data_IF_745267426806
#
_entry.id   IF_745267426806
#
_cell.length_a   1.000
_cell.length_b   1.000
_cell.length_c   1.000
_cell.angle_alpha   90.00
_cell.angle_beta   90.00
_cell.angle_gamma   90.00
#
_symmetry.space_group_name_H-M   'P 1'
#
loop_
_entity.id
_entity.type
_entity.pdbx_description
1 polymer ?
#
# COMPACT_ATOMS: atom_id res chain seq x y z
N UNK A 1 -3.75 -23.55 18.96
CA UNK A 1 -4.90 -23.34 19.00
C UNK A 1 -4.72 -21.45 18.72
N UNK A 2 -5.10 -21.27 17.52
CA UNK A 2 -5.04 -19.79 17.49
C UNK A 2 -6.33 -19.22 17.53
N UNK A 3 -6.37 -17.93 19.11
CA UNK A 3 -7.00 -17.27 19.65
C UNK A 3 -7.66 -16.87 18.30
N UNK A 4 -9.03 -17.25 18.46
CA UNK A 4 -9.79 -16.27 17.65
C UNK A 4 -9.57 -14.81 18.08
N UNK A 5 -9.11 -13.98 17.09
CA UNK A 5 -9.13 -12.58 17.26
C UNK A 5 -10.37 -12.05 17.21
N UNK A 6 -10.92 -11.97 18.29
CA UNK A 6 -12.41 -11.15 18.25
C UNK A 6 -11.87 -10.13 17.30
N UNK A 7 -13.08 -10.05 16.63
CA UNK A 7 -13.71 -8.67 15.81
C UNK A 7 -13.59 -7.36 16.42
N UNK A 8 -13.03 -6.39 15.79
CA UNK A 8 -13.60 -5.22 17.02
C UNK A 8 -15.01 -4.82 16.49
N UNK A 9 -15.54 -4.65 17.32
CA UNK A 9 -16.88 -4.29 17.49
C UNK A 9 -17.98 -2.75 16.38
N UNK A 10 -16.55 -2.13 16.75
CA UNK A 10 -16.93 -0.56 15.82
C UNK A 10 -15.82 -0.01 15.64
N UNK A 11 -15.50 1.13 15.02
CA UNK A 11 -14.81 1.67 14.32
C UNK A 11 -13.64 2.62 16.03
N UNK A 12 -14.75 2.59 16.57
CA UNK A 12 -14.35 3.63 17.72
C UNK A 12 -13.01 2.53 18.47
N UNK A 13 -13.30 1.52 18.56
CA UNK A 13 -12.23 0.27 19.26
C UNK A 13 -10.97 0.53 18.42
N UNK A 14 -11.23 0.30 17.14
CA UNK A 14 -9.66 0.17 15.96
C UNK A 14 -9.15 1.69 15.71
N UNK A 15 -9.65 3.01 16.61
CA UNK A 15 -9.44 4.10 16.28
C UNK A 15 -9.37 4.75 17.23
N UNK A 16 -9.06 4.37 18.58
CA UNK A 16 -8.31 4.14 19.70
C UNK A 16 -6.78 3.64 19.88
N UNK A 17 -6.08 4.18 19.36
CA UNK A 17 -4.65 3.87 19.16
C UNK A 17 -3.93 3.91 20.88
N UNK A 18 -3.29 3.34 21.38
CA UNK A 18 -3.02 3.28 22.41
C UNK A 18 -1.66 3.87 22.46
N UNK A 19 -0.95 4.41 23.13
CA UNK A 19 0.29 4.57 23.41
C UNK A 19 1.33 3.05 23.54
N UNK A 20 2.32 3.00 22.34
CA UNK A 20 2.85 1.99 22.30
C UNK A 20 4.44 2.35 21.99
N UNK A 21 5.22 1.13 22.12
CA UNK A 21 6.67 1.36 22.19
C UNK A 21 7.32 1.66 20.24
N UNK A 22 8.08 2.47 19.78
CA UNK A 22 8.13 2.60 18.58
C UNK A 22 9.17 1.32 18.24
N UNK A 23 8.72 1.19 17.23
CA UNK A 23 9.31 0.08 16.05
C UNK A 23 10.53 0.34 15.80
N UNK A 24 11.14 -0.62 15.25
CA UNK A 24 11.84 -0.84 14.29
C UNK A 24 11.51 -0.74 12.63
N UNK A 25 12.54 -0.02 11.75
CA UNK A 25 11.75 -0.35 10.31
C UNK A 25 12.30 -1.17 9.62
N UNK A 26 11.54 -2.23 9.24
CA UNK A 26 10.18 -2.01 8.64
C UNK A 26 9.59 -2.69 9.64
N UNK A 27 8.11 -1.99 10.63
CA UNK A 27 7.08 -2.54 11.78
C UNK A 27 6.76 -3.62 11.06
N UNK A 28 6.10 -4.13 12.07
CA UNK A 28 5.39 -5.58 11.90
C UNK A 28 3.89 -5.20 12.66
N UNK A 29 2.82 -5.18 11.92
CA UNK A 29 1.54 -5.46 12.42
C UNK A 29 1.14 -6.52 13.70
N UNK A 30 1.71 -7.34 13.70
CA UNK A 30 1.16 -8.76 14.64
C UNK A 30 1.60 -8.13 15.84
N UNK A 31 2.53 -7.09 16.22
CA UNK A 31 3.23 -6.44 17.51
C UNK A 31 2.19 -4.95 17.42
N UNK A 32 1.01 -4.54 16.75
CA UNK A 32 0.80 -3.61 16.79
C UNK A 32 -0.56 -3.88 17.62
N UNK A 33 -1.21 -2.57 18.39
CA UNK A 33 -2.11 -2.78 19.33
C UNK A 33 -3.10 -1.05 18.72
N UNK A 34 -4.54 -1.33 18.62
CA UNK A 34 -5.46 -2.12 17.81
C UNK A 34 -4.52 -2.94 16.80
N UNK A 35 -4.60 -4.38 16.21
CA UNK A 35 -4.29 -4.48 15.12
C UNK A 35 -5.17 -3.44 13.57
N UNK A 36 -4.40 -3.21 12.86
CA UNK A 36 -4.95 -2.54 11.75
C UNK A 36 -6.20 -3.26 11.09
N UNK A 37 -7.50 -2.57 10.51
CA UNK A 37 -8.32 -3.78 9.47
C UNK A 37 -7.78 -4.39 8.28
N UNK A 38 -8.25 -5.23 8.19
CA UNK A 38 -7.43 -5.83 6.45
C UNK A 38 -9.11 -5.98 5.71
N UNK A 39 -10.01 -6.22 5.91
CA UNK A 39 -10.62 -6.52 5.32
C UNK A 39 -12.51 -6.50 5.41
N UNK A 40 -12.61 -5.56 6.93
CA UNK A 40 -13.65 -4.62 7.27
C UNK A 40 -13.73 -3.06 7.14
N UNK A 41 -14.91 -3.01 6.83
CA UNK A 41 -15.30 -1.65 6.09
C UNK A 41 -16.24 -1.08 7.55
N UNK A 42 -16.30 0.44 8.28
CA UNK A 42 -17.09 0.65 9.04
C UNK A 42 -18.10 1.08 8.10
N UNK A 43 -19.61 0.61 8.64
CA UNK A 43 -20.41 1.26 8.43
C UNK A 43 -21.65 1.43 9.47
N UNK A 44 -21.64 2.95 9.32
CA UNK A 44 -22.39 3.62 10.42
C UNK A 44 -21.56 2.66 12.20
N UNK A 45 -21.88 2.53 12.58
CA UNK A 45 -21.82 2.03 14.24
C UNK A 45 -20.81 0.77 14.24
N UNK A 46 -21.00 0.05 13.48
CA UNK A 46 -20.35 -1.68 13.38
C UNK A 46 -19.50 -1.32 12.31
N UNK A 47 -18.89 -2.83 12.24
CA UNK A 47 -18.09 -2.95 11.23
C UNK A 47 -18.77 -4.03 10.30
N UNK A 48 -18.72 -4.19 8.84
CA UNK A 48 -18.76 -5.29 7.91
C UNK A 48 -18.01 -5.60 7.08
N UNK A 49 -17.98 -7.08 6.70
CA UNK A 49 -17.28 -7.55 5.91
C UNK A 49 -17.03 -7.06 4.69
N UNK A 50 -16.17 -6.64 4.06
CA UNK A 50 -16.21 -6.50 2.23
C UNK A 50 -16.80 -7.63 1.72
N UNK A 51 -17.29 -7.58 0.54
CA UNK A 51 -17.86 -8.21 -0.34
C UNK A 51 -17.45 -8.29 -1.65
N UNK A 52 -16.71 -9.34 -2.09
CA UNK A 52 -16.19 -9.03 -3.32
C UNK A 52 -17.45 -9.08 -4.59
N UNK A 53 -17.28 -8.59 -5.25
CA UNK A 53 -17.96 -8.48 -6.77
C UNK A 53 -17.48 -9.23 -7.97
N UNK A 54 -15.94 -10.09 -7.52
CA UNK A 54 -15.16 -10.62 -8.87
C UNK A 54 -14.90 -9.30 -9.81
N UNK A 55 -14.57 -7.85 -9.80
CA UNK A 55 -14.40 -6.72 -10.66
C UNK A 55 -12.95 -6.99 -11.12
N UNK A 56 -12.20 -8.51 -10.52
CA UNK A 56 -10.66 -8.64 -10.87
C UNK A 56 -10.32 -9.96 -11.36
N UNK A 57 -11.59 -10.59 -11.66
CA UNK A 57 -12.06 -12.02 -12.31
C UNK A 57 -10.53 -12.39 -13.26
N UNK A 58 -9.75 -13.45 -12.55
CA UNK A 58 -8.14 -14.18 -13.77
C UNK A 58 -7.55 -12.78 -13.91
N UNK A 59 -7.17 -12.03 -12.86
CA UNK A 59 -6.38 -11.01 -12.97
C UNK A 59 -5.00 -11.67 -11.97
N UNK A 60 -4.02 -11.36 -12.59
CA UNK A 60 -2.44 -11.31 -11.95
C UNK A 60 -1.81 -10.36 -11.33
N UNK A 61 -1.91 -10.35 -9.63
CA UNK A 61 -0.93 -9.02 -9.09
C UNK A 61 0.17 -9.06 -8.87
N UNK A 62 0.87 -8.16 -8.95
CA UNK A 62 1.85 -7.77 -8.17
C UNK A 62 2.09 -6.59 -6.98
N UNK A 63 2.22 -6.88 -6.11
CA UNK A 63 2.12 -5.65 -4.80
C UNK A 63 3.42 -5.82 -3.87
N UNK A 64 3.66 -4.34 -4.13
CA UNK A 64 5.09 -4.41 -3.13
C UNK A 64 4.41 -3.48 -1.39
N UNK A 65 4.86 -4.31 -0.47
CA UNK A 65 4.72 -4.30 0.81
C UNK A 65 3.30 -4.71 0.90
N UNK A 66 3.32 -6.15 0.32
CA UNK A 66 1.44 -6.47 0.44
C UNK A 66 1.43 -7.30 1.75
N UNK A 67 2.58 -7.43 2.40
CA UNK A 67 2.44 -8.09 4.10
C UNK A 67 2.04 -7.69 4.92
N UNK A 68 2.08 -6.15 4.78
CA UNK A 68 1.10 -5.29 6.34
C UNK A 68 0.71 -4.26 5.65
N UNK A 69 0.05 -3.23 6.64
CA UNK A 69 -0.76 -2.00 6.42
C UNK A 69 -2.06 -2.01 4.93
N UNK A 70 -1.45 -0.81 4.22
CA UNK A 70 -2.59 -0.60 2.79
C UNK A 70 -2.16 -1.73 2.16
N UNK A 71 -1.01 -2.28 1.91
CA UNK A 71 -0.49 -3.35 0.53
C UNK A 71 -1.69 -4.79 1.23
N UNK A 72 -1.49 -4.77 2.70
CA UNK A 72 -2.11 -6.11 2.98
C UNK A 72 -3.53 -6.15 3.14
N UNK A 73 -4.57 -5.05 2.78
CA UNK A 73 -5.27 -4.59 2.39
C UNK A 73 -6.01 -4.61 1.06
N UNK A 74 -4.90 -4.28 0.36
CA UNK A 74 -5.32 -4.54 -1.11
C UNK A 74 -5.28 -6.20 -1.29
N UNK A 75 -4.46 -6.50 -1.25
CA UNK A 75 -3.93 -8.52 -1.11
C UNK A 75 -5.33 -8.87 -0.96
N UNK A 76 -5.90 -8.80 0.16
CA UNK A 76 -7.01 -9.31 0.41
C UNK A 76 -8.56 -8.57 -0.30
N UNK A 77 -8.23 -7.66 -0.28
CA UNK A 77 -9.64 -7.49 -1.21
C UNK A 77 -9.44 -7.80 -2.77
N UNK A 78 -7.74 -7.91 -3.46
CA UNK A 78 -7.72 -8.44 -4.41
C UNK A 78 -8.19 -9.67 -4.47
N UNK A 79 -7.86 -10.60 -3.84
CA UNK A 79 -8.41 -12.03 -3.57
C UNK A 79 -9.98 -12.02 -3.62
N UNK A 80 -10.34 -11.41 -2.59
CA UNK A 80 -12.53 -11.71 -2.90
C UNK A 80 -12.95 -10.72 -4.08
N UNK A 81 -12.25 -9.91 -4.69
CA UNK A 81 -12.64 -9.66 -6.25
C UNK A 81 -11.94 -10.52 -7.33
N UNK A 82 -11.94 -12.00 -6.75
CA UNK A 82 -11.62 -13.18 -7.77
C UNK A 82 -10.09 -12.85 -8.48
N UNK A 83 -9.29 -12.11 -8.64
CA UNK A 83 -7.84 -12.31 -8.80
C UNK A 83 -7.44 -13.68 -8.85
N UNK A 84 -6.63 -14.29 -9.29
CA UNK A 84 -6.30 -15.43 -10.05
C UNK A 84 -4.89 -15.75 -8.83
N UNK A 85 -3.94 -14.70 -8.94
CA UNK A 85 -3.03 -15.07 -8.50
C UNK A 85 -2.05 -13.45 -7.69
N UNK A 86 -1.73 -13.80 -6.81
CA UNK A 86 -0.99 -12.55 -6.36
C UNK A 86 0.53 -12.67 -5.38
N UNK A 87 1.47 -12.26 -6.24
CA UNK A 87 2.70 -11.81 -5.85
C UNK A 87 2.82 -10.97 -4.75
N UNK A 88 3.37 -11.09 -3.41
CA UNK A 88 3.63 -9.84 -2.23
C UNK A 88 4.96 -10.05 -2.27
N UNK A 89 5.79 -8.23 -2.61
CA UNK A 89 6.95 -8.56 -1.75
C UNK A 89 7.20 -7.67 -0.50
N UNK A 90 8.32 -8.37 -0.15
CA UNK A 90 8.60 -8.04 1.50
C UNK A 90 9.98 -7.43 1.89
N UNK A 91 9.87 -7.19 3.03
CA UNK A 91 11.40 -7.63 3.53
C UNK A 91 11.44 -8.83 4.61
N UNK A 92 12.57 -9.52 5.09
CA UNK A 92 12.97 -10.70 5.74
C UNK A 92 12.26 -10.69 7.27
N UNK A 93 12.20 -8.85 8.27
CA UNK A 93 11.82 -9.12 9.09
C UNK A 93 10.12 -9.03 9.34
N UNK A 94 9.11 -9.09 8.20
CA UNK A 94 7.82 -8.72 7.74
C UNK A 94 7.91 -10.27 7.69
N UNK A 95 8.26 -11.48 7.16
CA UNK A 95 8.07 -12.81 7.18
C UNK A 95 6.67 -13.20 7.70
N UNK A 96 6.41 -12.86 8.50
CA UNK A 96 5.31 -13.52 10.08
C UNK A 96 4.27 -12.84 9.23
N UNK A 97 3.88 -11.87 8.90
CA UNK A 97 3.34 -10.81 8.60
C UNK A 97 2.75 -11.68 7.31
N UNK A 98 3.34 -11.13 6.49
CA UNK A 98 3.36 -12.45 4.99
C UNK A 98 3.17 -13.40 4.97
N UNK A 99 3.58 -14.31 5.73
CA UNK A 99 2.88 -15.83 6.06
C UNK A 99 1.15 -15.61 6.28
N UNK A 100 0.79 -14.74 7.33
CA UNK A 100 -0.17 -14.63 7.67
C UNK A 100 -1.26 -14.08 6.74
N UNK A 101 -1.01 -13.13 6.05
CA UNK A 101 -2.14 -12.75 4.96
C UNK A 101 -2.17 -13.63 3.61
N UNK A 102 -1.06 -14.47 3.53
CA UNK A 102 -0.95 -15.73 2.46
C UNK A 102 -2.04 -16.85 2.58
N UNK A 103 -2.17 -17.20 4.57
CA UNK A 103 -2.64 -17.89 4.93
C UNK A 103 -4.08 -17.50 4.94
N UNK A 104 -4.35 -16.08 5.38
CA UNK A 104 -5.78 -15.59 5.02
C UNK A 104 -6.41 -15.57 3.56
N UNK A 105 -5.75 -15.42 2.82
CA UNK A 105 -6.44 -15.02 1.45
C UNK A 105 -6.75 -16.74 0.61
N UNK A 106 -5.62 -17.88 1.09
CA UNK A 106 -5.74 -19.41 0.34
C UNK A 106 -6.98 -19.39 1.43
N UNK A 107 -7.36 -19.27 3.05
CA UNK A 107 -8.33 -19.67 3.81
C UNK A 107 -9.56 -18.89 2.88
N UNK A 108 -9.78 -17.70 2.78
CA UNK A 108 -10.93 -17.29 1.98
C UNK A 108 -11.14 -16.87 0.85
N UNK A 109 -10.33 -17.80 -0.16
CA UNK A 109 -10.03 -17.39 -2.08
C UNK A 109 -9.66 -18.52 -2.67
N UNK A 110 -10.05 -18.80 -3.58
CA UNK A 110 -9.19 -19.32 -4.60
C UNK A 110 -8.25 -18.61 -5.28
N UNK A 111 -7.39 -17.88 -4.72
CA UNK A 111 -6.29 -17.19 -5.64
C UNK A 111 -4.90 -17.82 -4.80
N UNK A 112 -3.89 -17.80 -6.17
CA UNK A 112 -2.70 -18.45 -5.23
C UNK A 112 -2.16 -17.27 -5.40
N UNK A 113 -1.16 -17.50 -3.78
CA UNK A 113 -0.09 -16.52 -3.29
C UNK A 113 0.95 -16.59 -3.24
N UNK A 114 1.68 -15.90 -3.95
CA UNK A 114 3.04 -16.49 -3.93
C UNK A 114 4.14 -15.23 -3.17
N UNK A 115 5.25 -15.51 -2.10
CA UNK A 115 5.79 -14.39 -1.00
C UNK A 115 7.38 -14.29 -1.65
N UNK A 116 7.78 -12.89 -1.76
CA UNK A 116 8.78 -13.11 -2.19
C UNK A 116 9.48 -11.88 -1.50
N UNK A 117 10.59 -12.61 -0.96
CA UNK A 117 11.36 -11.78 0.38
C UNK A 117 12.65 -10.92 -0.31
N UNK A 118 12.19 -9.82 -0.44
CA UNK A 118 13.26 -8.73 -1.71
C UNK A 118 13.33 -7.53 -0.97
N UNK A 119 14.61 -6.58 -1.09
CA UNK A 119 14.42 -5.40 -1.21
C UNK A 119 14.51 -4.60 -2.69
N UNK A 120 13.59 -4.27 -2.87
CA UNK A 120 13.52 -3.62 -4.14
C UNK A 120 13.98 -2.12 -4.89
N UNK A 121 14.55 -1.75 -3.45
CA UNK A 121 15.75 -0.79 -3.95
C UNK A 121 16.57 -0.67 -4.58
N UNK A 122 16.98 -2.02 -4.98
CA UNK A 122 17.89 -2.11 -5.99
C UNK A 122 17.24 -2.77 -7.69
N UNK A 123 17.67 -2.96 -8.45
CA UNK A 123 17.41 -3.29 -9.94
C UNK A 123 17.79 -4.85 -9.89
N UNK A 124 18.39 -4.75 -9.80
CA UNK A 124 18.70 -6.91 -9.49
C UNK A 124 17.68 -7.36 -8.89
N UNK A 125 16.79 -6.91 -7.45
CA UNK A 125 16.14 -7.59 -7.14
C UNK A 125 14.93 -7.34 -7.58
N UNK A 126 14.42 -5.55 -8.12
CA UNK A 126 13.37 -6.00 -9.14
C UNK A 126 13.02 -6.60 -10.43
N UNK A 127 13.98 -6.93 -10.47
CA UNK A 127 14.36 -8.36 -12.16
C UNK A 127 13.63 -9.30 -11.61
N UNK A 128 14.49 -10.23 -10.72
CA UNK A 128 14.53 -11.00 -10.17
C UNK A 128 12.35 -11.40 -9.61
N UNK A 129 12.28 -10.13 -8.92
CA UNK A 129 10.65 -10.25 -8.60
C UNK A 129 9.93 -10.53 -9.79
N UNK A 130 10.31 -9.83 -10.66
CA UNK A 130 9.52 -9.83 -12.23
C UNK A 130 9.33 -11.23 -12.49
N UNK A 131 10.59 -11.72 -12.33
CA UNK A 131 11.23 -13.27 -13.26
C UNK A 131 10.34 -13.81 -12.57
N UNK A 132 10.40 -13.76 -11.35
CA UNK A 132 9.64 -15.21 -10.28
C UNK A 132 7.98 -15.07 -10.48
N UNK A 133 7.39 -13.50 -10.70
CA UNK A 133 6.06 -13.58 -11.12
C UNK A 133 5.46 -14.06 -12.52
N UNK A 134 6.43 -14.06 -13.57
CA UNK A 134 6.57 -14.37 -15.08
C UNK A 134 6.68 -15.67 -15.02
N UNK A 135 7.12 -16.59 -14.26
CA UNK A 135 7.86 -18.18 -14.32
C UNK A 135 7.08 -18.72 -13.95
N UNK A 136 5.91 -18.27 -12.93
CA UNK A 136 4.56 -18.57 -12.20
C UNK A 136 3.28 -18.88 -12.95
N UNK A 137 3.29 -17.16 -13.91
CA UNK A 137 1.99 -17.29 -14.25
C UNK A 137 1.51 -16.69 -15.71
N UNK A 138 3.11 -16.25 -16.18
CA UNK A 138 3.35 -15.76 -17.62
C UNK A 138 3.11 -14.35 -17.85
N UNK A 139 2.51 -13.64 -16.78
CA UNK A 139 2.29 -12.26 -17.29
C UNK A 139 1.86 -11.82 -16.17
N UNK A 140 1.64 -10.37 -16.20
CA UNK A 140 1.33 -9.28 -14.91
C UNK A 140 0.07 -8.30 -15.86
N UNK A 141 -0.86 -8.50 -14.49
CA UNK A 141 -2.01 -7.66 -15.54
C UNK A 141 -2.17 -6.55 -14.42
N UNK A 142 -2.21 -6.57 -13.57
CA UNK A 142 -1.84 -5.41 -12.02
C UNK A 142 -0.36 -5.28 -11.03
N UNK A 143 0.08 -3.57 -11.62
CA UNK A 143 1.37 -3.76 -11.01
C UNK A 143 0.88 -2.72 -9.59
N UNK A 144 0.62 -2.48 -8.07
CA UNK A 144 0.74 -1.77 -7.07
C UNK A 144 2.05 -1.79 -6.57
N UNK A 145 2.58 -0.46 -6.66
CA UNK A 145 3.85 0.30 -6.29
C UNK A 145 3.38 0.92 -4.69
N UNK A 146 3.39 0.25 -3.93
CA UNK A 146 2.90 0.70 -2.58
C UNK A 146 3.99 0.35 -1.64
N UNK A 147 5.42 -0.78 -1.96
CA UNK A 147 6.50 -0.49 -0.57
C UNK A 147 6.98 0.81 -0.40
N UNK A 148 7.08 1.06 0.59
CA UNK A 148 7.54 2.61 0.91
C UNK A 148 8.68 2.71 2.41
N UNK A 149 9.20 3.51 2.59
CA UNK A 149 9.91 3.99 3.32
C UNK A 149 9.64 5.29 4.04
N UNK A 150 10.23 5.56 5.44
CA UNK A 150 9.81 7.04 5.80
C UNK A 150 10.52 7.13 7.62
N UNK A 151 11.16 8.31 7.64
CA UNK A 151 12.02 8.51 9.13
C UNK A 151 12.08 10.15 8.71
N UNK A 152 11.81 10.28 10.24
CA UNK A 152 11.49 11.36 10.88
C UNK A 152 12.65 12.31 10.90
N UNK A 153 12.65 13.53 10.27
CA UNK A 153 13.98 14.77 11.15
C UNK A 153 13.45 16.16 11.11
N UNK A 154 13.66 16.33 12.01
CA UNK A 154 13.46 17.75 12.51
C UNK A 154 14.01 18.95 11.88
N UNK A 155 15.17 18.65 11.43
CA UNK A 155 15.52 20.12 11.00
C UNK A 155 15.95 19.12 9.49
N UNK A 156 16.33 20.06 8.52
CA UNK A 156 17.41 19.63 7.37
C UNK A 156 18.61 19.59 7.19
N UNK A 157 19.50 20.40 8.25
CA UNK A 157 20.77 20.02 8.92
C UNK A 157 21.33 18.49 9.30
N UNK A 158 20.33 17.91 10.18
CA UNK A 158 20.22 16.28 10.57
C UNK A 158 19.92 15.43 9.69
N UNK A 159 18.87 15.75 8.11
CA UNK A 159 19.15 15.29 7.38
C UNK A 159 20.18 15.07 6.53
N UNK A 160 20.73 12.93 6.82
CA UNK A 160 21.86 12.78 5.93
C UNK A 160 21.70 12.16 4.79
N UNK A 161 22.68 12.58 3.90
CA UNK A 161 22.72 12.02 2.73
C UNK A 161 21.99 10.56 2.42
N UNK A 162 22.65 10.11 3.40
CA UNK A 162 22.11 8.37 3.43
C UNK A 162 20.89 8.31 3.95
N UNK A 163 20.40 8.63 4.59
CA UNK A 163 18.91 9.01 4.76
C UNK A 163 18.14 9.22 4.01
N UNK A 164 18.85 10.19 3.02
CA UNK A 164 18.01 10.91 1.61
C UNK A 164 17.74 9.73 0.66
N UNK A 165 19.10 9.39 0.27
CA UNK A 165 19.32 8.44 -0.88
C UNK A 165 18.49 7.03 -0.85
N UNK A 166 18.20 6.72 0.64
CA UNK A 166 17.90 5.83 1.12
C UNK A 166 16.50 5.93 1.05
N UNK A 167 15.92 6.77 1.15
CA UNK A 167 13.96 7.38 1.04
C UNK A 167 13.93 7.15 -0.10
N UNK A 168 15.28 7.74 -1.27
CA UNK A 168 14.86 7.51 -2.64
C UNK A 168 14.55 6.49 -3.29
N UNK A 169 15.65 5.68 -3.05
CA UNK A 169 15.92 4.28 -3.35
C UNK A 169 15.14 3.49 -3.32
N UNK A 170 14.06 3.45 -2.42
CA UNK A 170 13.12 2.39 -1.82
C UNK A 170 11.61 3.36 -2.44
N UNK A 171 11.62 4.48 -2.65
CA UNK A 171 9.82 4.49 -2.63
C UNK A 171 9.98 5.10 -4.08
N UNK A 172 11.07 5.78 -4.90
CA UNK A 172 11.15 6.23 -6.28
C UNK A 172 11.93 5.17 -7.22
N UNK A 173 13.30 4.72 -6.59
CA UNK A 173 13.76 3.95 -7.56
C UNK A 173 13.26 2.46 -7.65
N UNK A 174 13.23 1.65 -6.86
CA UNK A 174 12.66 0.75 -7.18
C UNK A 174 11.06 0.91 -7.41
N UNK A 175 9.84 1.60 -7.44
CA UNK A 175 8.91 2.02 -8.40
C UNK A 175 8.88 1.72 -9.83
N UNK A 176 10.19 2.82 -10.26
CA UNK A 176 10.88 2.83 -11.56
C UNK A 176 11.59 1.53 -11.97
N UNK A 177 12.46 0.43 -11.63
CA UNK A 177 12.84 0.01 -11.35
C UNK A 177 11.37 -1.59 -11.90
N UNK A 178 10.97 -1.78 -11.13
CA UNK A 178 9.63 -2.49 -11.26
C UNK A 178 8.80 -2.35 -12.40
N UNK A 179 8.40 -1.21 -12.53
CA UNK A 179 7.61 -0.27 -13.58
C UNK A 179 8.38 -0.90 -14.85
N UNK A 180 9.57 -0.45 -15.23
CA UNK A 180 10.46 -0.82 -16.09
C UNK A 180 10.53 -2.20 -16.86
N UNK A 181 10.31 -2.90 -15.88
CA UNK A 181 10.59 -4.60 -15.96
C UNK A 181 9.36 -5.25 -15.71
N UNK A 182 8.68 -4.85 -16.10
CA UNK A 182 7.04 -5.44 -15.73
C UNK A 182 6.23 -4.81 -16.90
N UNK A 183 6.75 -3.95 -17.09
CA UNK A 183 5.58 -3.32 -18.54
C UNK A 183 5.75 -4.18 -19.49
N UNK A 184 7.15 -4.72 -20.09
CA UNK A 184 7.31 -5.99 -21.24
C UNK A 184 6.23 -6.69 -20.98
N UNK A 185 5.65 -7.44 -19.71
CA UNK A 185 4.61 -8.42 -19.74
C UNK A 185 3.73 -7.89 -19.79
N UNK A 186 3.06 -6.95 -19.45
CA UNK A 186 1.71 -6.38 -19.54
C UNK A 186 1.03 -6.02 -20.95
N UNK A 187 -0.15 -6.33 -20.85
CA UNK A 187 -0.89 -6.23 -22.14
C UNK A 187 -1.41 -4.63 -22.08
N UNK A 188 -2.64 -4.87 -23.18
CA UNK A 188 -3.63 -4.24 -23.21
C UNK A 188 -4.79 -4.27 -22.12
N UNK A 189 -5.57 -3.52 -21.28
CA UNK A 189 -6.56 -3.76 -20.48
C UNK A 189 -5.66 -4.13 -18.75
N UNK A 190 -4.44 -3.62 -18.78
CA UNK A 190 -3.21 -3.93 -17.58
C UNK A 190 -3.47 -2.86 -16.92
N UNK A 191 -2.90 -2.96 -15.60
CA UNK A 191 -2.97 -0.99 -14.65
C UNK A 191 -1.55 -1.59 -13.65
N UNK A 192 -1.14 0.04 -13.44
CA UNK A 192 -0.36 0.36 -12.37
C UNK A 192 -0.93 1.12 -11.43
N UNK A 193 -0.30 1.17 -10.10
CA UNK A 193 -1.57 1.97 -9.56
C UNK A 193 -0.09 1.84 -8.49
N UNK A 194 0.19 3.50 -8.05
CA UNK A 194 1.24 3.61 -7.18
C UNK A 194 0.61 4.69 -6.36
N UNK A 195 1.24 3.93 -4.95
CA UNK A 195 1.13 5.05 -3.75
C UNK A 195 1.87 6.09 -3.34
N UNK A 196 1.39 7.02 -3.46
CA UNK A 196 1.53 8.59 -3.12
C UNK A 196 0.97 8.86 -1.74
N UNK A 197 1.36 10.22 -1.50
CA UNK A 197 0.61 10.11 0.25
C UNK A 197 0.20 11.69 -0.28
N UNK A 198 -0.79 11.92 0.98
CA UNK A 198 -1.19 13.28 0.99
C UNK A 198 -0.31 14.47 1.45
N UNK A 199 1.02 14.04 1.66
CA UNK A 199 2.40 14.87 2.11
C UNK A 199 2.78 15.60 0.87
N UNK A 200 2.32 14.50 -0.72
CA UNK A 200 3.06 15.29 -1.54
C UNK A 200 2.18 16.43 -2.00
N UNK A 201 1.02 16.78 -1.48
CA UNK A 201 0.31 17.69 -1.84
C UNK A 201 0.50 19.03 -0.87
N UNK A 202 0.55 18.43 0.82
CA UNK A 202 0.43 19.71 1.75
C UNK A 202 1.72 19.61 2.68
N UNK A 203 3.07 18.87 1.43
CA UNK A 203 4.20 18.75 2.73
C UNK A 203 4.02 18.55 4.33
N UNK A 204 5.21 18.05 5.06
CA UNK A 204 5.38 17.66 5.81
C UNK A 204 6.12 17.60 6.73
N UNK A 205 6.59 18.64 7.80
CA UNK A 205 7.66 19.60 8.49
C UNK A 205 8.72 18.76 8.62
N UNK A 206 8.41 17.21 9.46
CA UNK A 206 9.44 16.54 9.21
C UNK A 206 10.03 15.44 8.78
N UNK A 207 9.33 15.49 7.30
CA UNK A 207 9.38 14.15 6.29
C UNK A 207 9.57 14.84 5.18
N UNK A 208 10.94 15.81 4.84
CA UNK A 208 11.18 16.57 4.00
C UNK A 208 11.60 15.22 2.62
N UNK A 209 12.34 14.47 2.67
CA UNK A 209 12.97 13.14 1.98
C UNK A 209 11.58 12.28 1.54
N UNK A 210 10.77 12.13 2.59
CA UNK A 210 9.35 11.42 2.26
C UNK A 210 8.60 12.42 1.32
N UNK A 211 8.36 13.15 2.03
CA UNK A 211 7.02 14.38 0.99
C UNK A 211 7.92 14.65 -0.39
N UNK A 212 9.01 14.95 -0.85
CA UNK A 212 9.65 14.78 -2.02
C UNK A 212 9.43 13.39 -3.11
N UNK A 213 9.60 12.43 -2.32
CA UNK A 213 9.44 10.86 -3.33
C UNK A 213 8.09 10.55 -3.28
N UNK A 214 6.78 11.26 -2.68
CA UNK A 214 5.89 11.31 -2.82
C UNK A 214 5.13 12.30 -3.98
N UNK A 215 5.93 13.44 -3.68
CA UNK A 215 6.07 14.41 -4.97
C UNK A 215 6.39 13.68 -6.33
N UNK A 216 7.50 12.97 -6.13
CA UNK A 216 8.24 12.12 -7.44
C UNK A 216 6.77 11.18 -7.90
N UNK A 217 6.83 10.91 -7.03
CA UNK A 217 5.53 9.67 -7.81
C UNK A 217 4.25 9.94 -8.26
N UNK A 218 4.15 11.51 -7.74
CA UNK A 218 2.70 11.96 -8.50
C UNK A 218 3.13 12.56 -10.06
N UNK A 219 4.59 12.85 -10.15
CA UNK A 219 4.78 13.50 -11.44
C UNK A 219 4.84 11.87 -12.15
N UNK A 220 5.35 11.33 -11.57
CA UNK A 220 5.74 9.76 -12.33
C UNK A 220 4.93 9.15 -12.85
N UNK A 221 3.41 8.93 -12.12
CA UNK A 221 2.37 8.75 -12.62
C UNK A 221 1.63 9.20 -13.80
N UNK A 222 1.65 10.67 -13.42
CA UNK A 222 0.86 11.11 -14.51
C UNK A 222 2.09 11.53 -16.03
N UNK A 223 3.18 10.96 -16.09
CA UNK A 223 4.24 11.20 -17.29
C UNK A 223 4.30 9.75 -17.62
N UNK A 224 4.10 8.57 -16.46
CA UNK A 224 4.16 7.11 -17.34
C UNK A 224 2.80 6.69 -17.99
N UNK A 225 1.33 7.61 -17.52
CA UNK A 225 0.12 7.55 -18.01
C UNK A 225 0.33 7.99 -19.23
N UNK A 226 0.50 8.97 -19.63
CA UNK A 226 0.69 9.45 -21.07
C UNK A 226 1.39 8.32 -21.95
N UNK A 227 2.68 7.99 -21.19
CA UNK A 227 3.48 7.04 -22.20
C UNK A 227 3.30 5.69 -22.50
N UNK A 228 2.05 5.65 -21.67
CA UNK A 228 1.49 4.48 -21.74
C UNK A 228 0.08 4.07 -22.11
N UNK A 229 -0.11 5.34 -23.06
CA UNK A 229 -1.85 5.20 -23.08
C UNK A 229 -2.06 4.09 -24.48
N UNK A 230 -1.17 4.76 -25.38
CA UNK A 230 -1.05 3.93 -26.82
C UNK A 230 -1.33 2.41 -26.72
N UNK A 231 -0.79 2.23 -25.60
CA UNK A 231 -0.67 0.89 -25.18
C UNK A 231 -1.67 0.09 -23.93
N UNK A 232 -2.89 1.04 -23.99
CA UNK A 232 -3.80 0.50 -23.56
C UNK A 232 -3.76 0.12 -21.71
N UNK A 233 -2.39 0.37 -20.99
CA UNK A 233 -2.40 0.41 -19.73
C UNK A 233 -2.60 1.64 -19.22
N UNK A 234 -2.99 1.64 -18.09
CA UNK A 234 -3.50 3.02 -17.50
C UNK A 234 -2.68 2.99 -16.26
N UNK A 235 -2.40 4.06 -15.68
CA UNK A 235 -1.30 4.42 -14.39
C UNK A 235 -1.81 5.23 -13.68
N UNK A 236 -2.31 5.11 -12.52
CA UNK A 236 -2.72 6.32 -11.42
C UNK A 236 -2.18 5.82 -10.22
N UNK A 237 -2.88 6.69 -9.41
CA UNK A 237 -2.68 6.77 -7.86
C UNK A 237 -3.09 6.73 -6.79
N UNK A 238 -2.99 6.33 -5.87
CA UNK A 238 -3.28 6.76 -4.29
C UNK A 238 -2.89 7.40 -3.63
N UNK A 239 -3.63 8.54 -2.78
CA UNK A 239 -2.95 9.30 -2.13
C UNK A 239 -3.02 9.20 -0.58
N UNK A 240 -3.08 8.53 -0.07
CA UNK A 240 -3.95 8.39 1.41
C UNK A 240 -3.45 9.33 2.13
N UNK A 241 -4.28 9.49 3.04
CA UNK A 241 -4.26 10.30 4.58
C UNK A 241 -3.32 10.04 5.67
N UNK A 242 -4.07 9.91 6.73
CA UNK A 242 -2.91 9.24 8.26
C UNK A 242 -4.04 7.85 8.08
N UNK A 243 -3.55 7.23 7.99
CA UNK A 243 -3.09 5.15 7.78
C UNK A 243 -2.59 4.81 8.94
N UNK A 244 -3.38 3.70 10.04
CA UNK A 244 -3.33 3.15 10.46
C UNK A 244 -2.46 2.29 10.24
N UNK A 245 -0.98 1.96 10.29
CA UNK A 245 -0.04 0.91 9.62
C UNK A 245 1.10 0.90 10.53
N UNK A 246 2.24 -0.53 9.74
CA UNK A 246 3.27 -0.72 11.28
C UNK A 246 4.16 0.60 10.77
N UNK A 247 4.19 1.15 9.38
CA UNK A 247 4.98 2.48 9.06
C UNK A 247 4.65 3.73 10.07
N UNK A 248 3.65 4.26 10.77
CA UNK A 248 3.52 4.72 11.88
C UNK A 248 4.27 3.93 13.11
N UNK A 249 3.89 3.26 13.65
CA UNK A 249 4.09 2.23 14.59
C UNK A 249 6.28 2.81 14.70
N UNK A 250 6.30 2.48 13.36
CA UNK A 250 8.15 2.10 13.09
C UNK A 250 8.77 3.59 12.99
N UNK A 251 7.79 4.93 12.58
CA UNK A 251 8.50 6.15 12.78
C UNK A 251 7.89 7.34 13.67
N UNK A 252 6.51 7.10 14.01
CA UNK A 252 6.56 8.16 15.23
C UNK A 252 6.68 7.47 16.55
N UNK A 253 7.47 9.03 17.41
CA UNK A 253 7.31 8.37 19.21
C UNK A 253 5.91 7.82 19.38
N UNK A 254 6.32 6.84 20.72
CA UNK A 254 4.89 6.86 21.79
C UNK A 254 3.70 7.56 21.90
N UNK A 255 4.11 8.91 21.81
CA UNK A 255 3.79 10.31 22.28
C UNK A 255 2.89 11.08 21.33
N UNK A 256 2.94 10.32 20.42
CA UNK A 256 2.39 11.21 18.82
C UNK A 256 1.09 9.88 18.45
N UNK A 257 1.11 8.46 19.40
CA UNK A 257 -0.06 7.62 18.59
C UNK A 257 -1.19 7.92 19.21
N UNK A 258 -1.63 8.54 20.48
CA UNK A 258 -2.97 8.21 20.96
C UNK A 258 -3.63 9.84 20.02
N UNK A 259 -2.62 10.61 19.63
CA UNK A 259 -3.55 11.77 18.94
C UNK A 259 -3.16 11.73 17.08
N UNK A 260 -2.82 10.14 16.71
CA UNK A 260 -2.51 9.99 14.87
C UNK A 260 -4.00 10.37 14.31
N UNK A 261 -4.04 11.26 13.46
CA UNK A 261 -5.47 10.93 12.60
C UNK A 261 -6.38 12.02 13.14
N UNK A 262 -6.35 12.50 14.60
CA UNK A 262 -7.37 13.32 15.00
C UNK A 262 -7.49 14.85 14.75
N UNK A 263 -6.09 15.32 13.41
CA UNK A 263 -5.76 16.48 13.36
C UNK A 263 -6.75 16.81 11.36
N UNK A 264 -7.30 15.74 11.01
CA UNK A 264 -8.06 15.49 9.34
C UNK A 264 -9.67 15.60 10.17
N UNK A 265 -10.28 16.14 9.12
CA UNK A 265 -11.94 16.77 9.30
C UNK A 265 -12.41 15.52 9.95
N UNK A 266 -12.32 14.08 9.52
CA UNK A 266 -12.72 12.74 10.45
C UNK A 266 -12.51 12.54 11.70
N UNK A 267 -11.38 13.48 12.76
CA UNK A 267 -11.42 13.10 13.54
C UNK A 267 -10.33 11.50 14.04
N UNK A 268 -9.99 10.99 12.89
CA UNK A 268 -9.46 9.60 13.45
C UNK A 268 -8.56 9.28 12.11
N UNK A 269 -7.36 8.24 12.43
CA UNK A 269 -7.20 7.45 11.66
C UNK A 269 -7.87 6.78 10.44
N UNK A 270 -7.27 6.72 9.03
CA UNK A 270 -8.12 5.63 8.36
C UNK A 270 -7.84 4.22 8.55
N UNK A 271 -8.26 3.03 8.52
CA UNK A 271 -8.13 2.00 8.44
C UNK A 271 -7.32 1.64 6.86
N UNK A 272 -6.91 0.62 7.11
CA UNK A 272 -6.03 0.20 5.62
C UNK A 272 -7.33 -0.59 4.43
N UNK A 273 -8.14 -1.00 5.19
CA UNK A 273 -9.13 -1.80 4.70
C UNK A 273 -10.32 -0.62 4.14
N UNK A 274 -10.06 0.97 4.59
CA UNK A 274 -10.97 1.85 3.96
C UNK A 274 -10.17 2.35 2.97
N UNK A 275 -8.86 2.22 2.65
CA UNK A 275 -8.10 2.82 1.27
C UNK A 275 -8.25 1.60 0.33
N UNK A 276 -8.25 0.47 0.67
CA UNK A 276 -7.75 -0.89 -0.21
C UNK A 276 -9.30 -0.59 -1.31
N UNK A 277 -10.41 -0.29 -1.48
CA UNK A 277 -11.25 -0.14 -2.31
C UNK A 277 -10.52 0.90 -3.64
N UNK A 278 -10.54 1.66 -3.40
CA UNK A 278 -9.75 2.79 -4.36
C UNK A 278 -8.90 2.06 -5.22
N UNK A 279 -8.23 1.01 -4.56
CA UNK A 279 -7.19 0.07 -5.46
C UNK A 279 -7.98 -0.99 -6.37
N UNK A 280 -9.29 -1.81 -5.72
CA UNK A 280 -10.28 -2.23 -6.14
C UNK A 280 -10.61 -1.76 -7.45
N UNK A 281 -11.19 -0.21 -7.51
CA UNK A 281 -11.64 0.51 -8.82
C UNK A 281 -10.80 1.04 -9.63
N UNK A 282 -9.51 1.38 -8.79
CA UNK A 282 -8.48 1.68 -10.19
C UNK A 282 -8.30 0.72 -11.09
N UNK A 283 -7.73 -0.63 -10.71
CA UNK A 283 -7.69 -1.86 -11.03
C UNK A 283 -8.49 -2.70 -11.50
N UNK A 284 -9.94 -2.39 -11.35
CA UNK A 284 -10.66 -3.12 -12.19
C UNK A 284 -11.57 -2.16 -13.55
N UNK A 285 -12.72 -2.25 -14.07
CA UNK A 285 -12.96 -1.38 -15.57
C UNK A 285 -13.87 -0.68 -15.06
N UNK A 286 -14.25 -0.34 -13.72
CA UNK A 286 -14.72 0.35 -13.14
C UNK A 286 -14.08 2.07 -13.44
N UNK A 287 -13.08 2.08 -13.57
CA UNK A 287 -12.15 3.25 -13.78
C UNK A 287 -11.16 3.22 -15.35
N UNK A 288 -11.90 2.72 -16.07
CA UNK A 288 -11.85 2.30 -17.78
C UNK A 288 -11.44 3.41 -18.84
N UNK A 289 -12.16 4.93 -17.96
CA UNK A 289 -11.71 6.08 -18.46
C UNK A 289 -10.93 6.98 -17.66
N UNK A 290 -10.19 6.37 -16.55
CA UNK A 290 -8.97 7.27 -15.62
C UNK A 290 -7.76 6.51 -15.59
N UNK A 291 -7.03 7.65 -16.41
CA UNK A 291 -5.35 7.12 -16.36
C UNK A 291 -4.84 8.73 -16.05
N UNK A 292 -3.57 8.72 -14.83
CA UNK A 292 -3.14 9.89 -14.80
C UNK A 292 -3.59 10.51 -13.19
N UNK A 293 -4.94 9.40 -12.66
CA UNK A 293 -5.66 10.07 -11.96
C UNK A 293 -4.77 10.07 -10.45
N UNK A 294 -5.03 10.48 -9.53
CA UNK A 294 -4.81 10.34 -8.11
C UNK A 294 -6.07 10.35 -7.12
N UNK A 295 -6.79 9.58 -6.49
CA UNK A 295 -7.29 9.05 -5.28
C UNK A 295 -7.08 9.67 -4.02
N UNK A 296 -8.14 10.34 -3.30
CA UNK A 296 -7.76 10.86 -2.08
C UNK A 296 -8.86 10.04 -0.77
N UNK A 297 -8.13 8.79 -0.27
CA UNK A 297 -9.22 8.56 0.92
C UNK A 297 -7.99 9.05 2.14
N UNK A 298 -8.50 10.12 2.55
CA UNK A 298 -7.67 11.09 3.24
C UNK A 298 -8.06 11.60 4.68
N UNK A 299 -9.49 11.36 4.56
CA UNK A 299 -10.28 11.61 6.14
C UNK A 299 -11.27 13.19 6.42
N UNK A 300 -11.10 13.75 4.78
CA UNK A 300 -12.27 14.69 4.50
C UNK A 300 -11.25 15.89 4.32
N UNK A 301 -9.55 15.70 4.20
CA UNK A 301 -8.54 16.59 4.10
C UNK A 301 -8.89 17.52 2.46
N UNK A 302 -8.90 19.19 2.19
CA UNK A 302 -9.35 19.02 1.06
C UNK A 302 -7.68 19.59 0.70
N UNK A 303 -7.27 18.56 -1.04
CA UNK A 303 -6.02 19.27 -1.28
C UNK A 303 -5.80 19.92 -2.54
N UNK A 304 -7.01 20.57 -3.00
CA UNK A 304 -6.62 21.01 -4.88
C UNK A 304 -7.05 20.08 -5.43
N UNK A 305 -7.72 18.74 -5.50
CA UNK A 305 -7.96 17.77 -6.40
C UNK A 305 -8.28 17.82 -7.63
#
# INVERSE_FOLDING_TARGET
MCSKEETPKNIEEVTKIPKQDLQTQPGVTHEMTPRPLVHHLPTGDHLEEYHGAFKLKNKIALITGGDSGIGRSVAALFSLEGASGIAITYLSREEKDAREIKERIEKQSKTEVILICKDIGTEENAIDVVKQVINKWGRIDILVNNASEQHLTERIEDLSSEQFERTFRTNIFGMFYLAKHSIPHMKEGSVIINTTSVTAYKGHPMLLDYSSTKGAIVAFTRSLSLHLIERGIRVNAVAPGPIWTPLIAASFPPEKMESFGKQVPMKRAGQPSEVAPCYVFLASNDSSYMSGQVLHPNGGSVING
#
